data_IF_484645546577
#
_entry.id   IF_484645546577
#
_cell.length_a   1.000
_cell.length_b   1.000
_cell.length_c   1.000
_cell.angle_alpha   90.00
_cell.angle_beta   90.00
_cell.angle_gamma   90.00
#
_symmetry.space_group_name_H-M   'P 1'
#
loop_
_entity.id
_entity.type
_entity.pdbx_description
1 polymer ?
#
# COMPACT_ATOMS: atom_id res chain seq x y z
N UNK A 1 10.29 5.40 -9.44
CA UNK A 1 8.40 5.02 -9.27
C UNK A 1 7.54 6.17 -9.55
N UNK A 2 6.47 5.17 -9.65
CA UNK A 2 5.51 6.15 -10.42
C UNK A 2 5.05 7.22 -9.20
N UNK A 3 4.70 8.88 -9.49
CA UNK A 3 4.52 9.50 -8.08
C UNK A 3 3.26 8.96 -8.06
N UNK A 4 2.94 8.77 -6.61
CA UNK A 4 1.85 8.50 -5.25
C UNK A 4 0.84 9.60 -5.70
N UNK A 5 -0.14 9.25 -5.52
CA UNK A 5 -1.76 9.89 -5.91
C UNK A 5 -2.08 10.31 -4.62
N UNK A 6 -2.61 11.58 -3.74
CA UNK A 6 -2.99 11.75 -2.54
C UNK A 6 -4.18 10.90 -2.11
N UNK A 7 -4.45 10.01 -2.83
CA UNK A 7 -5.66 8.81 -2.54
C UNK A 7 -4.47 7.51 -1.89
N UNK A 8 -3.37 7.14 -2.58
CA UNK A 8 -2.63 6.14 -2.50
C UNK A 8 -1.76 5.92 -0.88
N UNK A 9 -1.63 7.97 -1.42
CA UNK A 9 -0.68 8.03 -0.03
C UNK A 9 -1.37 7.73 1.70
N UNK A 10 -2.85 8.21 1.44
CA UNK A 10 -3.82 8.19 2.61
C UNK A 10 -4.17 6.68 2.53
N UNK A 11 -4.26 5.42 1.85
CA UNK A 11 -3.93 4.12 1.93
C UNK A 11 -2.91 3.94 2.61
N UNK A 12 -1.64 4.35 2.40
CA UNK A 12 -0.22 3.76 3.12
C UNK A 12 -0.20 4.40 4.15
N UNK A 13 -0.95 5.70 4.68
CA UNK A 13 -0.86 6.31 5.69
C UNK A 13 -1.39 5.86 6.84
N UNK A 14 -2.57 5.52 6.62
CA UNK A 14 -3.94 4.59 7.68
C UNK A 14 -3.79 2.94 7.69
N UNK A 15 -3.08 2.36 6.71
CA UNK A 15 -2.59 1.12 6.97
C UNK A 15 -1.57 0.48 8.01
N UNK A 16 -2.09 0.20 9.27
CA UNK A 16 -1.30 -0.59 9.81
C UNK A 16 -0.18 -1.59 9.73
N UNK A 17 1.13 -0.95 9.27
CA UNK A 17 1.97 -1.83 9.16
C UNK A 17 2.53 -2.73 9.51
N UNK A 18 1.98 -3.00 11.12
CA UNK A 18 2.03 -4.33 11.64
C UNK A 18 1.01 -5.78 11.23
N UNK A 19 -0.29 -5.20 10.74
CA UNK A 19 -1.44 -5.78 10.83
C UNK A 19 -1.29 -5.90 8.48
N UNK A 20 -1.01 -5.12 8.12
CA UNK A 20 -1.34 -5.13 6.75
C UNK A 20 0.06 -5.09 5.68
N UNK A 21 0.32 -5.63 4.71
CA UNK A 21 1.53 -5.51 3.63
C UNK A 21 0.76 -4.78 2.42
N UNK A 22 1.63 -3.60 2.13
CA UNK A 22 1.24 -2.63 1.31
C UNK A 22 1.61 -3.10 -0.46
N UNK A 23 1.00 -3.31 -1.45
CA UNK A 23 1.03 -3.50 -2.76
C UNK A 23 1.22 -2.86 -3.63
N UNK A 24 1.38 -2.43 -4.67
CA UNK A 24 1.57 -1.41 -5.72
C UNK A 24 1.42 -2.05 -6.92
N UNK A 25 -0.09 -1.98 -7.91
CA UNK A 25 -0.30 -2.44 -9.11
C UNK A 25 0.10 -1.38 -9.87
N UNK A 26 0.38 -1.47 -11.41
CA UNK A 26 0.93 -0.73 -11.96
C UNK A 26 -0.74 0.33 -12.81
N UNK A 27 -1.75 -0.48 -12.98
CA UNK A 27 -2.62 0.19 -13.01
C UNK A 27 -3.66 0.57 -12.14
N UNK A 28 -3.87 0.21 -11.35
CA UNK A 28 -4.84 0.09 -10.46
C UNK A 28 -4.21 0.88 -8.87
N UNK A 29 -3.15 0.95 -9.09
CA UNK A 29 -2.35 1.84 -7.41
C UNK A 29 -2.11 0.69 -6.39
N UNK A 30 -1.93 1.14 -5.59
CA UNK A 30 -1.72 0.87 -3.72
C UNK A 30 -2.71 0.53 -3.32
N UNK A 31 -2.28 -0.55 -2.99
CA UNK A 31 -3.38 -1.28 -2.01
C UNK A 31 -2.95 -2.38 -0.79
N UNK A 32 -3.49 -2.25 0.41
CA UNK A 32 -3.49 -3.20 1.73
C UNK A 32 -4.39 -4.50 1.79
N UNK A 33 -3.43 -5.50 2.03
CA UNK A 33 -3.79 -6.72 2.19
C UNK A 33 -3.15 -7.39 3.87
N UNK A 34 -4.60 -7.87 4.56
CA UNK A 34 -3.62 -8.39 5.78
C UNK A 34 -2.21 -9.40 5.31
N UNK A 35 -1.72 -9.90 6.67
CA UNK A 35 -1.02 -10.42 6.43
C UNK A 35 -0.84 -11.69 6.84
N UNK A 36 -2.46 -12.18 7.00
CA UNK A 36 -2.99 -13.82 6.98
C UNK A 36 -3.67 -14.05 6.03
N UNK A 37 -3.64 -13.15 4.88
CA UNK A 37 -4.52 -13.59 3.83
C UNK A 37 -3.42 -14.30 2.42
N UNK A 38 -3.40 -15.23 1.81
CA UNK A 38 -2.53 -15.75 1.23
C UNK A 38 -2.39 -15.68 -0.31
N UNK A 39 -3.64 -15.05 -0.89
CA UNK A 39 -3.82 -14.88 -1.33
C UNK A 39 -3.84 -13.41 -2.40
N UNK A 40 -2.76 -12.58 -2.22
CA UNK A 40 -2.04 -10.68 -2.54
C UNK A 40 -2.18 -10.57 -3.75
N UNK A 41 -3.00 -10.63 -4.73
CA UNK A 41 -3.20 -10.54 -6.01
C UNK A 41 -4.21 -9.57 -6.02
N UNK A 42 -3.84 -8.64 -7.15
CA UNK A 42 -4.56 -7.36 -7.08
C UNK A 42 -6.05 -7.57 -7.30
N UNK A 43 -7.02 -7.24 -7.19
CA UNK A 43 -8.59 -7.51 -7.26
C UNK A 43 -9.08 -7.25 -8.37
N UNK A 44 -8.50 -6.15 -9.55
CA UNK A 44 -8.97 -6.10 -10.53
C UNK A 44 -8.23 -6.84 -11.88
N UNK A 45 -6.85 -6.82 -11.32
CA UNK A 45 -5.94 -7.68 -12.51
C UNK A 45 -6.16 -9.39 -12.31
N UNK A 46 -6.15 -9.76 -10.76
CA UNK A 46 -6.30 -10.88 -10.65
C UNK A 46 -4.62 -11.19 -10.58
N UNK A 47 -3.63 -10.61 -10.58
CA UNK A 47 -2.23 -10.94 -10.62
C UNK A 47 -1.48 -10.74 -9.74
N UNK A 48 -0.66 -11.12 -9.06
CA UNK A 48 0.87 -10.57 -8.28
C UNK A 48 1.23 -9.62 -8.46
N UNK A 49 1.23 -8.56 -7.84
CA UNK A 49 1.96 -7.42 -7.87
C UNK A 49 2.66 -6.98 -6.68
N UNK A 50 3.98 -6.16 -6.95
CA UNK A 50 5.01 -6.20 -5.63
C UNK A 50 4.65 -5.89 -4.72
N UNK A 51 5.15 -5.98 -3.81
CA UNK A 51 5.11 -5.66 -2.32
C UNK A 51 6.18 -4.29 -1.91
N UNK A 52 5.37 -2.92 -1.53
CA UNK A 52 5.95 -1.91 -0.88
C UNK A 52 6.80 -2.64 0.42
N UNK A 53 8.28 -2.98 0.10
CA UNK A 53 9.10 -3.21 0.97
C UNK A 53 9.41 -2.04 2.12
N UNK A 54 9.17 -1.18 1.40
CA UNK A 54 9.74 0.34 2.79
C UNK A 54 8.11 1.05 2.99
N UNK A 55 6.97 -0.06 3.08
CA UNK A 55 5.89 0.10 3.70
C UNK A 55 5.53 1.02 5.24
N UNK A 56 6.78 0.43 5.45
CA UNK A 56 7.06 1.19 7.32
C UNK A 56 7.21 2.66 7.46
N UNK A 57 8.14 2.67 6.31
CA UNK A 57 8.90 4.54 6.50
C UNK A 57 7.96 5.23 5.38
N UNK A 58 7.40 4.66 4.87
CA UNK A 58 6.09 5.56 3.71
C UNK A 58 4.99 5.85 4.63
N UNK A 59 4.77 4.88 5.93
CA UNK A 59 3.51 5.25 6.49
C UNK A 59 4.05 6.03 7.59
N UNK A 60 5.11 6.26 7.63
CA UNK A 60 5.40 7.64 9.03
C UNK A 60 5.64 8.93 8.27
N UNK A 61 6.06 8.40 6.89
CA UNK A 61 6.12 9.93 6.13
C UNK A 61 4.71 10.29 5.74
N UNK A 62 3.94 9.64 5.21
CA UNK A 62 2.48 10.20 5.00
C UNK A 62 1.78 9.88 6.00
N UNK A 63 1.79 9.57 7.01
CA UNK A 63 1.17 10.22 8.13
C UNK A 63 1.58 11.69 8.71
N UNK A 64 2.89 11.85 8.44
CA UNK A 64 3.04 13.55 8.68
C UNK A 64 3.29 14.44 8.04
N UNK A 65 2.91 13.89 6.53
CA UNK A 65 2.55 14.85 5.33
C UNK A 65 0.79 14.92 5.51
N UNK A 66 0.20 14.62 5.82
CA UNK A 66 -1.33 14.21 5.92
C UNK A 66 -2.01 15.17 7.17
N UNK A 67 -1.26 14.95 8.39
CA UNK A 67 -1.52 15.44 9.45
C UNK A 67 -2.32 14.85 10.14
N UNK A 68 -1.95 13.25 10.05
CA UNK A 68 -2.48 11.92 10.76
C UNK A 68 -1.89 11.98 11.94
#
# INVERSE_FOLDING_TARGET
>A
MKRLSKAEKYIIAISSPNEYNLFMCPEHGVYAMRKDVEDVTCAYCKKECPKLKNAKELHEQYRKELGL
#
